data_IF_513177322880
#
_entry.id   IF_513177322880
#
_cell.length_a   1.000
_cell.length_b   1.000
_cell.length_c   1.000
_cell.angle_alpha   90.00
_cell.angle_beta   90.00
_cell.angle_gamma   90.00
#
_symmetry.space_group_name_H-M   'P 1'
#
loop_
_entity.id
_entity.type
_entity.pdbx_description
1 polymer ?
#
# COMPACT_ATOMS: atom_id res chain seq x y z
N UNK A 1 -12.39 4.05 -7.73
CA UNK A 1 -11.02 3.64 -7.14
C UNK A 1 -9.83 3.27 -8.41
N UNK A 2 -8.94 3.59 -8.17
CA UNK A 2 -7.81 3.65 -9.09
C UNK A 2 -6.71 3.07 -8.46
N UNK A 3 -5.86 2.19 -9.15
CA UNK A 3 -4.36 1.60 -8.68
C UNK A 3 -3.71 3.18 -9.03
N UNK A 4 -2.98 3.19 -7.95
CA UNK A 4 -1.37 4.31 -8.53
C UNK A 4 -0.12 3.96 -7.90
N UNK A 5 0.84 4.40 -8.93
CA UNK A 5 2.07 3.39 -8.71
C UNK A 5 3.02 3.76 -7.58
N UNK A 6 3.58 2.53 -6.79
CA UNK A 6 4.11 2.55 -5.80
C UNK A 6 4.97 3.61 -5.42
N UNK A 7 5.71 4.70 -6.54
CA UNK A 7 6.76 5.63 -6.25
C UNK A 7 5.97 6.55 -5.86
N UNK A 8 4.67 6.55 -5.96
CA UNK A 8 3.98 7.56 -5.22
C UNK A 8 3.33 7.39 -3.94
N UNK A 9 3.36 6.44 -3.06
CA UNK A 9 2.67 5.92 -1.99
C UNK A 9 3.68 7.22 -1.00
N UNK A 10 2.80 7.68 -0.37
CA UNK A 10 3.50 8.88 0.18
C UNK A 10 2.71 8.06 2.04
N UNK A 11 3.67 8.67 3.23
CA UNK A 11 3.52 8.38 4.60
C UNK A 11 2.04 8.44 4.79
N UNK A 12 1.52 9.46 4.17
CA UNK A 12 -0.17 9.46 5.04
C UNK A 12 -1.27 8.72 4.31
N UNK A 13 -0.49 8.04 2.89
CA UNK A 13 -1.40 7.27 2.02
C UNK A 13 -1.13 5.89 3.24
N UNK A 14 0.09 5.63 3.15
CA UNK A 14 0.39 4.23 3.97
C UNK A 14 -0.14 4.35 5.71
N UNK A 15 -0.33 5.64 6.80
CA UNK A 15 -1.18 5.70 7.11
C UNK A 15 -2.18 5.60 7.32
N UNK A 16 -3.31 6.15 6.44
CA UNK A 16 -4.84 6.10 6.22
C UNK A 16 -4.96 4.67 5.42
N UNK A 17 -4.09 4.38 4.73
CA UNK A 17 -4.50 3.01 4.76
C UNK A 17 -4.15 1.37 5.61
N UNK A 18 -3.49 1.52 6.51
CA UNK A 18 -2.66 1.11 8.11
C UNK A 18 -3.83 1.27 8.63
N UNK A 19 -4.09 2.26 9.05
CA UNK A 19 -5.39 2.36 10.45
C UNK A 19 -6.67 2.22 10.22
N UNK A 20 -6.91 1.74 8.74
CA UNK A 20 -8.33 1.22 8.71
C UNK A 20 -8.06 -0.41 7.80
N UNK A 21 -6.75 -1.24 7.72
CA UNK A 21 -7.03 -1.83 7.37
C UNK A 21 -7.61 -2.14 5.62
N UNK A 22 -7.00 -0.71 4.87
CA UNK A 22 -7.34 -0.70 3.55
C UNK A 22 -6.34 -0.72 2.68
N UNK A 23 -4.75 -0.48 3.18
CA UNK A 23 -4.04 -0.57 2.08
C UNK A 23 -3.68 -1.84 1.42
N UNK A 24 -3.87 -1.94 -0.28
CA UNK A 24 -3.80 -3.37 -1.15
C UNK A 24 -2.39 -2.54 -1.68
N UNK A 25 -1.78 -3.43 -1.77
CA UNK A 25 -0.10 -3.10 -2.70
C UNK A 25 -0.36 -4.32 -3.75
N UNK A 26 0.21 -4.63 -4.95
CA UNK A 26 0.10 -5.10 -6.04
C UNK A 26 1.73 -5.22 -6.76
N UNK A 27 1.82 -6.64 -7.23
CA UNK A 27 2.59 -6.87 -8.16
C UNK A 27 2.48 -7.50 -9.39
N UNK A 28 3.46 -7.67 -10.59
CA UNK A 28 3.09 -8.49 -11.25
C UNK A 28 3.09 -9.88 -10.93
N UNK A 29 4.31 -10.38 -9.99
CA UNK A 29 4.13 -12.13 -10.49
C UNK A 29 3.12 -12.24 -9.13
N UNK A 30 2.71 -11.37 -8.41
CA UNK A 30 2.00 -11.98 -7.23
C UNK A 30 0.33 -11.10 -6.93
N UNK A 31 -0.01 -10.68 -8.05
CA UNK A 31 -1.06 -9.85 -8.36
C UNK A 31 -1.61 -8.94 -6.72
N UNK A 32 -2.65 -8.85 -6.31
CA UNK A 32 -2.98 -7.96 -5.40
C UNK A 32 -3.05 -8.51 -3.90
N UNK A 33 -1.98 -8.09 -2.82
CA UNK A 33 -1.54 -8.48 -1.42
C UNK A 33 -2.52 -7.40 -0.56
N UNK A 34 -3.28 -7.64 0.50
CA UNK A 34 -3.70 -7.23 1.80
C UNK A 34 -2.57 -6.58 2.34
N UNK A 35 -2.24 -5.41 2.77
CA UNK A 35 -1.05 -5.05 3.74
C UNK A 35 -1.92 -4.87 5.30
N UNK A 36 -1.25 -5.75 5.86
CA UNK A 36 -1.93 -5.67 7.08
C UNK A 36 -0.86 -5.84 8.41
N UNK A 37 0.53 -6.34 8.12
CA UNK A 37 1.45 -6.19 8.72
C UNK A 37 1.97 -4.49 8.96
N UNK A 38 2.48 -3.73 10.08
CA UNK A 38 3.56 -2.97 10.85
C UNK A 38 3.33 -2.47 11.92
N UNK A 39 4.68 -2.55 12.74
CA UNK A 39 4.99 -1.42 13.55
C UNK A 39 6.15 0.03 13.02
N UNK A 40 6.75 -0.69 12.21
CA UNK A 40 7.86 0.25 12.01
C UNK A 40 8.32 0.78 10.67
N UNK A 41 7.61 0.12 9.37
CA UNK A 41 8.05 0.31 7.91
C UNK A 41 7.20 1.70 7.56
N UNK A 42 7.94 2.76 6.97
CA UNK A 42 7.72 3.82 6.52
C UNK A 42 7.27 3.72 4.83
N UNK A 43 6.71 4.89 4.10
CA UNK A 43 5.79 4.62 2.59
C UNK A 43 7.20 4.79 1.65
N UNK A 44 8.76 4.92 1.80
CA UNK A 44 10.34 4.49 1.62
C UNK A 44 10.61 3.30 1.59
N UNK A 45 10.43 2.50 3.02
CA UNK A 45 10.85 1.01 3.06
C UNK A 45 9.83 0.28 2.02
N UNK A 46 8.43 0.58 2.06
CA UNK A 46 7.66 -0.20 0.99
C UNK A 46 8.51 -0.12 -0.17
N UNK A 47 8.87 1.08 -0.80
CA UNK A 47 9.51 1.58 -2.38
C UNK A 47 10.67 0.48 -2.41
N UNK A 48 11.68 0.64 -1.18
CA UNK A 48 12.46 0.41 -1.50
C UNK A 48 12.81 -1.31 -1.08
N UNK A 49 11.96 -1.81 -1.07
CA UNK A 49 11.53 -3.13 -0.91
C UNK A 49 11.86 -3.29 -2.96
N UNK A 50 11.61 -2.62 -3.72
CA UNK A 50 11.40 -3.27 -4.64
C UNK A 50 10.19 -4.21 -5.41
N UNK A 51 9.44 -5.16 -4.70
CA UNK A 51 8.50 -5.99 -4.93
C UNK A 51 7.42 -5.50 -5.35
N UNK A 52 6.71 -4.00 -5.04
CA UNK A 52 5.31 -3.44 -5.01
C UNK A 52 6.04 -2.80 -6.41
N UNK A 53 4.15 -2.82 -7.10
CA UNK A 53 4.63 -1.76 -8.65
C UNK A 53 3.76 -1.02 -8.35
N UNK A 54 2.62 -1.40 -7.43
CA UNK A 54 0.89 -0.39 -7.29
C UNK A 54 0.54 -0.46 -5.90
N UNK A 55 -0.38 0.58 -5.76
CA UNK A 55 -1.29 0.43 -4.39
C UNK A 55 -2.47 0.80 -4.64
N UNK A 56 -3.46 0.68 -3.76
CA UNK A 56 -4.52 1.29 -4.21
C UNK A 56 -5.39 1.19 -2.46
N UNK A 57 -5.83 2.10 -1.96
CA UNK A 57 -6.38 2.53 -0.52
C UNK A 57 -8.12 1.93 -0.85
N UNK A 58 -8.48 1.43 -0.29
CA UNK A 58 -9.86 0.74 -0.37
C UNK A 58 -10.48 1.77 0.18
N UNK A 59 -12.58 1.85 0.16
CA UNK A 59 -13.11 3.01 0.54
C UNK A 59 -13.08 2.87 2.26
N UNK A 60 -13.82 3.63 2.87
CA UNK A 60 -14.16 3.13 4.12
C UNK A 60 -15.53 2.61 3.69
N UNK A 61 -15.33 1.08 4.67
CA UNK A 61 -16.53 0.33 5.07
C UNK A 61 -17.78 1.36 5.38
N UNK A 62 -18.83 1.32 5.21
CA UNK A 62 -19.83 2.25 5.34
C UNK A 62 -20.85 1.04 6.65
#
# INVERSE_FOLDING_TARGET
MRWKPIRKLTEADLEKGWMHNRLMLWNSCNGPYHYQYVPAEDADDIKREGVWEKFLILPDQL
#
